data_IF_355983379527
#
_entry.id   IF_355983379527
#
_cell.length_a   1.000
_cell.length_b   1.000
_cell.length_c   1.000
_cell.angle_alpha   90.00
_cell.angle_beta   90.00
_cell.angle_gamma   90.00
#
_symmetry.space_group_name_H-M   'P 1'
#
loop_
_entity.id
_entity.type
_entity.pdbx_description
1 polymer ?
#
# COMPACT_ATOMS: atom_id res chain seq x y z
N UNK A 1 26.67 -0.99 5.03
CA UNK A 1 25.62 0.38 4.77
C UNK A 1 25.05 0.17 3.47
N UNK A 2 23.39 0.38 3.12
CA UNK A 2 22.68 0.15 1.63
C UNK A 2 23.24 1.17 1.11
N UNK A 3 23.44 0.74 -0.28
CA UNK A 3 23.82 1.81 -1.23
C UNK A 3 22.66 1.69 -2.05
N UNK A 4 21.85 2.89 -2.62
CA UNK A 4 20.69 3.06 -2.73
C UNK A 4 20.38 2.48 -4.39
N UNK A 5 21.86 3.84 -4.86
CA UNK A 5 21.90 3.48 -6.82
C UNK A 5 22.85 2.14 -6.89
N UNK A 6 22.20 1.18 -7.15
CA UNK A 6 23.18 -0.15 -7.46
C UNK A 6 21.90 -0.90 -8.64
N UNK A 7 23.34 -1.59 -9.13
CA UNK A 7 21.96 -2.74 -10.30
C UNK A 7 21.98 -3.79 -9.03
N UNK A 8 20.48 -4.11 -9.02
CA UNK A 8 19.92 -5.35 -7.89
C UNK A 8 19.58 -6.77 -9.16
N UNK A 9 19.89 -7.82 -8.67
CA UNK A 9 19.34 -8.83 -9.23
C UNK A 9 17.74 -9.21 -8.58
N UNK A 10 17.06 -10.03 -8.63
CA UNK A 10 16.06 -10.39 -8.07
C UNK A 10 15.93 -10.82 -7.00
N UNK A 11 16.82 -11.88 -6.50
CA UNK A 11 17.27 -12.14 -5.07
C UNK A 11 17.33 -10.94 -4.07
N UNK A 12 18.30 -9.63 -4.64
CA UNK A 12 18.73 -8.88 -3.95
C UNK A 12 17.84 -7.45 -3.56
N UNK A 13 16.93 -7.93 -4.18
CA UNK A 13 15.74 -6.88 -4.08
C UNK A 13 14.94 -7.50 -2.49
N UNK A 14 14.75 -8.50 -2.44
CA UNK A 14 14.49 -9.12 -1.49
C UNK A 14 15.06 -8.66 -0.11
N UNK A 15 16.57 -9.58 0.08
CA UNK A 15 17.29 -9.13 1.02
C UNK A 15 17.25 -7.95 1.64
N UNK A 16 17.88 -7.07 0.44
CA UNK A 16 17.64 -5.15 0.66
C UNK A 16 16.44 -5.13 1.06
N UNK A 17 15.46 -4.88 1.29
CA UNK A 17 14.38 -4.80 1.60
C UNK A 17 14.57 -5.07 3.04
N UNK A 18 14.50 -6.35 3.63
CA UNK A 18 14.56 -6.61 4.90
C UNK A 18 16.15 -6.06 5.35
N UNK A 19 17.28 -6.13 4.71
CA UNK A 19 17.99 -5.12 5.36
C UNK A 19 18.07 -3.97 5.39
N UNK A 20 17.18 -3.39 4.73
CA UNK A 20 16.82 -1.73 5.03
C UNK A 20 15.86 -1.91 6.29
N UNK A 21 14.85 -2.45 6.80
CA UNK A 21 14.68 -2.61 7.64
C UNK A 21 15.09 -3.23 9.08
N UNK A 22 16.09 -4.15 9.22
CA UNK A 22 17.03 -4.53 9.78
C UNK A 22 18.04 -2.91 10.28
N UNK A 23 18.10 -2.20 9.61
CA UNK A 23 19.57 -1.09 9.80
C UNK A 23 18.64 0.14 10.08
N UNK A 24 17.69 0.66 9.32
CA UNK A 24 16.55 1.73 9.77
C UNK A 24 15.45 1.65 10.39
N UNK A 25 14.61 0.29 10.53
CA UNK A 25 13.25 -0.27 10.47
C UNK A 25 13.16 0.77 12.26
N UNK A 26 13.49 0.53 12.87
CA UNK A 26 13.76 1.32 13.89
C UNK A 26 13.00 2.76 14.14
N UNK A 27 14.01 3.53 13.31
CA UNK A 27 13.55 4.90 12.98
C UNK A 27 13.01 5.12 12.03
N UNK A 28 12.80 4.50 11.16
CA UNK A 28 11.57 3.82 10.43
C UNK A 28 9.96 4.56 10.90
N UNK A 29 9.29 3.30 11.24
CA UNK A 29 8.51 2.75 12.29
C UNK A 29 8.19 3.66 12.99
N UNK A 30 9.17 4.26 14.19
CA UNK A 30 9.16 5.28 14.76
C UNK A 30 8.49 6.55 14.14
N UNK A 31 8.93 7.03 13.35
CA UNK A 31 8.62 8.14 12.41
C UNK A 31 7.08 8.16 11.53
N UNK A 32 7.12 6.86 10.97
CA UNK A 32 6.10 6.58 10.41
C UNK A 32 4.38 6.55 11.78
N UNK A 33 4.72 5.85 12.43
CA UNK A 33 3.91 6.06 13.36
C UNK A 33 3.48 7.62 14.45
N UNK A 34 4.55 8.50 14.15
CA UNK A 34 4.62 9.77 14.81
C UNK A 34 3.41 10.46 13.92
N UNK A 35 3.76 10.31 12.52
CA UNK A 35 3.17 11.00 11.35
C UNK A 35 2.07 10.67 11.34
N UNK A 36 1.47 9.70 10.99
CA UNK A 36 0.48 8.72 10.43
C UNK A 36 -0.34 8.49 11.71
N UNK A 37 0.16 8.08 12.68
CA UNK A 37 -0.39 7.48 14.38
C UNK A 37 -1.77 7.82 14.33
N UNK A 38 -2.12 9.11 14.14
CA UNK A 38 -3.31 9.70 14.86
C UNK A 38 -4.32 10.10 13.99
N UNK A 39 -4.12 9.74 12.54
CA UNK A 39 -4.57 9.55 11.48
C UNK A 39 -5.37 8.00 10.90
N UNK A 40 -4.26 7.15 11.65
CA UNK A 40 -4.38 5.60 11.95
C UNK A 40 -5.68 5.34 12.43
N UNK A 41 -5.66 5.84 13.97
CA UNK A 41 -6.20 5.71 14.95
C UNK A 41 -7.72 5.89 14.76
N UNK A 42 -7.63 7.32 13.90
CA UNK A 42 -9.32 7.63 13.88
C UNK A 42 -9.65 7.40 12.87
N UNK A 43 -8.81 6.49 11.46
CA UNK A 43 -9.94 5.67 10.74
C UNK A 43 -10.30 4.37 11.33
N UNK A 44 -9.40 3.90 12.44
CA UNK A 44 -9.85 2.38 12.76
C UNK A 44 -11.38 2.46 14.12
N UNK A 45 -11.31 3.96 14.67
CA UNK A 45 -12.27 4.37 15.60
C UNK A 45 -13.38 4.31 14.30
N UNK A 46 -13.32 5.52 13.36
CA UNK A 46 -14.22 5.05 12.54
C UNK A 46 -15.11 3.81 12.05
N UNK A 47 -13.92 2.87 11.62
CA UNK A 47 -14.08 1.78 10.86
C UNK A 47 -14.97 0.99 12.19
N UNK A 48 -14.73 1.18 13.40
CA UNK A 48 -15.00 0.07 14.50
C UNK A 48 -16.75 0.96 14.79
N UNK A 49 -16.56 2.19 15.16
CA UNK A 49 -17.98 2.84 15.33
C UNK A 49 -19.31 3.07 13.74
N UNK A 50 -18.78 3.76 12.78
CA UNK A 50 -19.35 3.85 11.71
C UNK A 50 -19.45 2.56 11.18
N UNK A 51 -19.04 1.59 10.68
CA UNK A 51 -18.93 0.79 10.11
C UNK A 51 -19.70 -0.83 10.90
N UNK A 52 -19.75 -0.98 12.02
CA UNK A 52 -19.84 -1.79 12.64
C UNK A 52 -21.64 -2.00 12.64
N UNK A 53 -22.13 -0.85 12.62
CA UNK A 53 -23.62 -0.93 12.12
C UNK A 53 -24.13 -1.87 10.77
N UNK A 54 -23.66 -0.52 10.08
CA UNK A 54 -23.54 -1.60 8.29
C UNK A 54 -23.51 -3.06 8.35
N UNK A 55 -21.80 -3.68 8.98
CA UNK A 55 -21.82 -4.68 8.75
C UNK A 55 -22.76 -5.69 9.46
N UNK A 56 -23.45 -5.35 10.81
CA UNK A 56 -24.24 -5.66 11.52
C UNK A 56 -25.36 -6.11 10.62
N UNK A 57 -26.34 -5.29 9.89
CA UNK A 57 -26.94 -5.00 9.09
C UNK A 57 -27.03 -6.15 8.05
N UNK A 58 -26.03 -6.33 7.45
CA UNK A 58 -25.36 -6.90 6.07
C UNK A 58 -25.63 -8.42 6.51
N UNK A 59 -25.13 -8.82 7.60
CA UNK A 59 -24.69 -10.03 7.91
C UNK A 59 -25.92 -10.77 8.69
N UNK A 60 -26.74 -9.73 9.50
CA UNK A 60 -27.82 -10.10 10.33
C UNK A 60 -29.09 -9.89 9.61
N UNK A 61 -29.36 -9.32 8.40
CA UNK A 61 -30.49 -8.77 7.56
C UNK A 61 -30.87 -10.34 6.80
N UNK A 62 -30.06 -11.06 6.73
CA UNK A 62 -30.90 -12.34 6.22
C UNK A 62 -31.52 -13.69 6.92
N UNK A 63 -31.22 -13.26 8.22
CA UNK A 63 -31.84 -14.39 8.82
C UNK A 63 -33.10 -14.76 9.14
N UNK A 64 -34.12 -13.93 8.64
CA UNK A 64 -35.39 -13.81 8.92
C UNK A 64 -36.17 -13.64 7.43
N UNK A 65 -35.39 -13.34 6.20
CA UNK A 65 -36.44 -13.49 5.33
C UNK A 65 -36.83 -11.78 4.65
N UNK A 66 -36.53 -11.37 5.37
CA UNK A 66 -36.79 -9.42 4.98
C UNK A 66 -35.56 -8.93 4.73
N UNK A 67 -35.47 -8.41 3.27
CA UNK A 67 -35.10 -7.32 2.38
C UNK A 67 -35.14 -6.30 3.41
N UNK A 68 -36.52 -6.02 3.67
CA UNK A 68 -36.97 -5.30 3.87
C UNK A 68 -36.18 -3.93 5.24
N UNK A 69 -35.48 -4.35 6.05
CA UNK A 69 -34.58 -3.81 7.26
C UNK A 69 -33.73 -2.95 6.41
N UNK A 70 -32.80 -3.33 5.44
CA UNK A 70 -31.97 -3.06 4.99
C UNK A 70 -31.55 -2.02 4.11
N UNK A 71 -33.00 -2.00 3.64
CA UNK A 71 -33.66 -1.12 2.29
C UNK A 71 -34.30 0.34 2.89
N UNK A 72 -34.72 0.03 4.29
CA UNK A 72 -35.48 0.99 4.99
C UNK A 72 -34.37 1.75 5.78
N UNK A 73 -33.23 1.18 6.61
CA UNK A 73 -32.74 1.55 7.12
C UNK A 73 -31.73 2.84 6.55
N UNK A 74 -31.57 2.63 4.69
CA UNK A 74 -30.82 3.60 4.15
C UNK A 74 -31.70 4.52 3.53
N UNK A 75 -33.06 4.04 3.58
CA UNK A 75 -33.98 5.26 3.16
C UNK A 75 -34.11 6.31 4.46
N UNK A 76 -34.61 5.88 5.52
CA UNK A 76 -34.71 6.40 6.70
C UNK A 76 -33.04 7.41 7.02
N UNK A 77 -32.09 6.83 7.03
CA UNK A 77 -30.84 7.63 7.25
C UNK A 77 -30.34 8.03 6.17
N UNK A 78 -30.62 8.31 5.22
CA UNK A 78 -29.88 8.51 3.56
C UNK A 78 -28.81 9.93 4.07
N UNK A 79 -29.29 11.18 4.75
CA UNK A 79 -28.73 11.75 4.78
C UNK A 79 -27.32 11.92 5.53
N UNK A 80 -27.92 11.20 6.83
CA UNK A 80 -26.08 10.68 7.92
C UNK A 80 -25.39 9.91 7.30
N UNK A 81 -25.77 8.84 6.38
CA UNK A 81 -25.16 8.08 5.54
C UNK A 81 -24.04 8.59 4.72
N UNK A 82 -24.59 9.69 3.70
CA UNK A 82 -24.32 10.37 3.05
C UNK A 82 -23.37 11.39 3.45
N UNK A 83 -23.20 11.89 4.70
CA UNK A 83 -22.24 12.87 5.19
C UNK A 83 -21.35 11.96 5.93
N UNK A 84 -21.81 10.52 6.75
CA UNK A 84 -20.57 9.76 6.97
C UNK A 84 -19.61 9.30 6.24
N UNK A 85 -20.42 8.81 5.11
CA UNK A 85 -19.46 8.25 4.10
C UNK A 85 -18.55 9.53 2.96
N UNK A 86 -19.32 10.34 3.35
CA UNK A 86 -18.33 11.72 3.01
C UNK A 86 -16.87 12.14 3.43
N UNK A 87 -17.44 12.00 4.69
CA UNK A 87 -16.65 12.27 5.68
C UNK A 87 -14.97 11.04 5.93
N UNK A 88 -15.61 9.87 5.83
CA UNK A 88 -14.82 8.62 6.00
C UNK A 88 -14.26 9.01 4.22
N UNK A 89 -14.51 8.92 3.31
CA UNK A 89 -13.56 8.97 2.16
C UNK A 89 -12.73 10.73 2.17
N UNK A 90 -13.04 11.08 2.67
CA UNK A 90 -12.48 12.58 2.81
C UNK A 90 -11.27 11.70 4.02
N UNK A 91 -11.21 10.86 4.84
CA UNK A 91 -10.22 10.82 6.13
C UNK A 91 -9.24 9.60 5.45
N UNK A 92 -10.51 8.33 4.65
CA UNK A 92 -9.14 8.05 3.85
C UNK A 92 -8.22 8.37 3.07
N UNK A 93 -8.57 9.36 2.17
CA UNK A 93 -7.87 10.31 1.66
C UNK A 93 -6.68 10.69 1.98
N UNK A 94 -6.83 11.24 3.01
CA UNK A 94 -6.04 12.07 3.88
C UNK A 94 -4.53 10.82 4.73
N UNK A 95 -5.49 9.51 5.19
CA UNK A 95 -4.53 8.43 5.07
C UNK A 95 -3.80 8.12 4.07
N UNK A 96 -4.13 7.63 2.86
CA UNK A 96 -3.61 6.89 2.13
C UNK A 96 -2.80 8.32 1.48
N UNK A 97 -2.96 9.49 1.01
CA UNK A 97 -1.90 10.58 1.19
C UNK A 97 -0.44 10.51 2.30
N UNK A 98 -0.87 10.59 3.62
CA UNK A 98 0.42 10.83 4.26
C UNK A 98 0.81 9.30 4.16
N UNK A 99 0.52 7.95 4.25
CA UNK A 99 0.88 7.18 4.56
C UNK A 99 1.51 6.42 3.09
N UNK A 100 1.46 6.65 1.69
CA UNK A 100 1.97 6.51 0.58
C UNK A 100 3.20 7.50 0.65
N UNK A 101 2.41 8.44 1.13
CA UNK A 101 3.94 9.39 0.47
C UNK A 101 5.31 9.41 1.53
N UNK A 102 4.81 9.04 3.19
CA UNK A 102 6.08 8.72 3.96
C UNK A 102 7.46 7.92 3.76
N UNK A 103 6.93 6.39 3.15
CA UNK A 103 7.91 5.99 2.73
C UNK A 103 9.10 6.30 1.46
N UNK A 104 8.13 7.18 0.79
CA UNK A 104 8.80 7.79 -0.51
C UNK A 104 9.87 9.03 -0.04
N UNK A 105 9.53 10.04 0.75
CA UNK A 105 9.95 11.16 1.55
C UNK A 105 11.28 10.58 2.35
N UNK A 106 11.20 9.55 3.11
CA UNK A 106 11.84 8.55 3.86
C UNK A 106 13.20 8.31 3.37
N UNK A 107 13.05 6.95 2.12
CA UNK A 107 13.72 7.24 1.05
C UNK A 107 14.57 8.19 0.34
N UNK A 108 13.51 9.14 0.14
CA UNK A 108 14.31 10.21 -0.66
C UNK A 108 15.70 10.85 -0.15
N UNK A 109 14.96 11.25 1.38
CA UNK A 109 15.92 11.82 2.65
C UNK A 109 17.34 10.88 2.79
N UNK A 110 16.87 9.66 3.11
CA UNK A 110 18.15 9.02 3.14
C UNK A 110 19.68 8.67 1.91
N UNK A 111 18.58 8.85 0.69
CA UNK A 111 19.31 8.90 -0.14
C UNK A 111 20.35 10.41 -0.62
N UNK A 112 19.45 11.19 -0.46
CA UNK A 112 20.22 12.62 -0.59
C UNK A 112 21.10 13.25 0.25
N UNK A 113 21.30 12.61 1.96
CA UNK A 113 21.62 13.34 3.00
C UNK A 113 22.47 11.82 3.59
N UNK A 114 22.33 11.09 3.32
CA UNK A 114 22.57 9.89 4.31
C UNK A 114 22.56 9.49 5.73
N UNK A 115 21.55 10.68 6.04
CA UNK A 115 21.23 10.91 7.58
C UNK A 115 20.47 9.59 8.03
N UNK A 116 20.82 8.72 8.64
CA UNK A 116 20.30 7.43 9.35
C UNK A 116 19.50 7.95 10.31
N UNK A 117 19.20 9.39 11.02
CA UNK A 117 18.88 9.81 12.21
C UNK A 117 17.43 11.20 11.62
N UNK A 118 17.28 10.53 10.65
CA UNK A 118 16.00 11.42 10.48
C UNK A 118 14.78 11.72 11.36
N UNK A 119 14.58 13.03 11.46
CA UNK A 119 13.24 13.54 12.36
C UNK A 119 11.66 13.44 11.91
N UNK A 120 11.15 13.00 12.53
CA UNK A 120 9.69 13.14 11.96
C UNK A 120 9.41 14.56 11.33
N UNK A 121 9.93 15.61 11.92
CA UNK A 121 9.80 17.36 11.66
C UNK A 121 9.79 17.66 10.22
N UNK A 122 11.09 16.67 9.95
CA UNK A 122 11.57 17.02 8.55
C UNK A 122 11.27 16.73 7.73
N UNK A 123 10.34 14.92 7.88
CA UNK A 123 9.02 14.40 7.11
C UNK A 123 7.90 15.28 6.98
N UNK A 124 7.47 15.69 7.86
CA UNK A 124 6.19 16.13 8.09
C UNK A 124 6.09 17.89 7.32
N UNK A 125 7.62 18.43 7.66
CA UNK A 125 8.29 19.68 6.58
C UNK A 125 8.02 19.00 5.33
N UNK A 126 8.35 18.48 4.86
CA UNK A 126 8.37 18.00 3.46
C UNK A 126 7.23 17.42 2.74
N UNK A 127 6.43 16.47 3.61
CA UNK A 127 4.67 16.63 3.43
C UNK A 127 4.14 18.28 2.70
N UNK A 128 4.17 18.85 4.17
CA UNK A 128 3.77 20.49 4.24
C UNK A 128 3.83 21.23 2.62
N UNK A 129 5.11 21.37 2.50
CA UNK A 129 5.32 21.95 1.16
C UNK A 129 5.59 21.62 0.40
N UNK A 130 4.82 20.08 0.28
CA UNK A 130 4.91 19.37 -1.34
C UNK A 130 3.45 18.94 -1.27
N UNK A 131 2.22 19.63 -0.35
CA UNK A 131 1.20 19.14 -0.17
C UNK A 131 0.26 19.60 -1.56
N UNK A 132 0.38 20.67 -2.28
CA UNK A 132 0.02 20.85 -3.35
C UNK A 132 0.31 19.83 -4.76
N UNK A 133 1.76 19.08 -4.51
CA UNK A 133 2.05 18.13 -5.59
C UNK A 133 1.57 16.68 -4.97
N UNK A 134 1.07 16.59 -3.85
CA UNK A 134 0.50 15.07 -3.38
C UNK A 134 -1.02 15.01 -4.21
N UNK A 135 -1.78 16.33 -4.09
CA UNK A 135 -3.35 16.58 -4.29
C UNK A 135 -2.93 16.57 -5.78
N UNK A 136 -2.10 16.74 -6.28
CA UNK A 136 -2.07 17.00 -8.27
C UNK A 136 -1.73 15.24 -8.55
N UNK A 137 -0.85 14.80 -8.10
CA UNK A 137 -0.65 13.06 -7.72
C UNK A 137 -1.75 12.27 -7.78
N UNK A 138 -2.23 12.70 -6.79
CA UNK A 138 -3.45 11.96 -6.13
C UNK A 138 -4.83 12.12 -7.54
N UNK A 139 -5.22 13.35 -7.63
CA UNK A 139 -6.27 13.71 -8.56
C UNK A 139 -5.44 12.61 -9.74
N UNK A 140 -4.03 13.09 -10.52
CA UNK A 140 -4.33 12.17 -11.18
C UNK A 140 -4.26 10.63 -11.35
N UNK A 141 -3.65 9.99 -9.63
CA UNK A 141 -4.16 8.75 -9.87
C UNK A 141 -5.51 8.33 -9.90
N UNK A 142 -6.27 8.40 -8.94
CA UNK A 142 -7.90 8.59 -9.28
C UNK A 142 -8.67 8.97 -10.98
N UNK A 143 -8.11 10.10 -11.65
CA UNK A 143 -8.94 10.70 -12.39
C UNK A 143 -8.13 10.30 -13.51
N UNK A 144 -7.14 9.58 -13.89
CA UNK A 144 -6.30 8.60 -14.78
C UNK A 144 -5.71 7.82 -14.82
N UNK A 145 -5.48 7.47 -13.98
CA UNK A 145 -4.73 5.94 -13.43
C UNK A 145 -5.70 4.67 -13.19
N UNK A 146 -6.59 5.21 -12.48
CA UNK A 146 -7.65 4.61 -11.82
C UNK A 146 -8.80 3.57 -13.09
N UNK A 147 -8.51 4.98 -14.19
CA UNK A 147 -9.99 4.47 -15.18
C UNK A 147 -9.47 4.02 -16.11
N UNK A 148 -7.93 4.48 -15.88
CA UNK A 148 -7.06 3.59 -17.41
C UNK A 148 -6.95 2.26 -16.95
N UNK A 149 -6.25 1.78 -15.65
CA UNK A 149 -6.25 0.50 -15.09
C UNK A 149 -8.05 -0.37 -15.17
N UNK A 150 -8.67 0.24 -15.28
CA UNK A 150 -10.17 -0.39 -15.09
C UNK A 150 -10.26 -1.14 -16.45
N UNK A 151 -9.92 0.24 -17.71
CA UNK A 151 -9.92 -0.43 -18.96
C UNK A 151 -8.79 -1.45 -19.69
N UNK A 152 -8.14 -1.58 -19.24
CA UNK A 152 -7.20 -2.35 -18.96
C UNK A 152 -7.79 -3.83 -18.43
N UNK A 153 -7.77 -3.73 -17.15
CA UNK A 153 -8.37 -5.29 -16.89
C UNK A 153 -9.77 -4.99 -17.39
N UNK A 154 -10.30 -5.05 -17.50
CA UNK A 154 -11.54 -4.37 -18.42
C UNK A 154 -11.30 -5.77 -19.82
N UNK A 155 -10.19 -5.26 -20.33
CA UNK A 155 -10.24 -5.51 -21.51
C UNK A 155 -9.30 -6.99 -21.33
N UNK A 156 -8.80 -7.23 -20.15
CA UNK A 156 -7.77 -8.46 -19.81
C UNK A 156 -9.33 -9.42 -19.45
N UNK A 157 -10.40 -9.34 -18.95
CA UNK A 157 -11.25 -10.12 -18.34
C UNK A 157 -12.19 -10.92 -19.92
N UNK A 158 -12.43 -9.58 -20.73
CA UNK A 158 -12.80 -10.38 -22.32
C UNK A 158 -12.02 -10.84 -22.74
N UNK A 159 -10.34 -11.37 -22.55
CA UNK A 159 -9.56 -11.86 -23.33
C UNK A 159 -10.00 -13.37 -22.62
N UNK A 160 -10.09 -13.80 -21.37
CA UNK A 160 -10.31 -15.07 -20.92
C UNK A 160 -11.11 -15.82 -21.27
N UNK A 161 -11.95 -15.59 -22.42
CA UNK A 161 -12.82 -16.22 -23.51
C UNK A 161 -11.60 -17.39 -23.74
N UNK A 162 -10.59 -16.89 -24.63
CA UNK A 162 -9.23 -17.35 -24.84
C UNK A 162 -8.31 -18.01 -24.51
N UNK A 163 -8.66 -17.89 -22.89
CA UNK A 163 -7.56 -18.45 -21.93
C UNK A 163 -6.41 -17.52 -21.62
N UNK A 164 -5.83 -16.28 -22.56
CA UNK A 164 -4.80 -15.71 -22.43
C UNK A 164 -5.26 -14.37 -21.30
N UNK A 165 -6.35 -14.03 -21.33
CA UNK A 165 -6.77 -13.33 -20.22
C UNK A 165 -6.63 -14.17 -18.75
N UNK A 166 -6.25 -15.21 -18.57
CA UNK A 166 -5.71 -16.09 -17.24
C UNK A 166 -4.24 -15.20 -17.08
N UNK A 167 -3.41 -15.66 -17.57
CA UNK A 167 -1.99 -15.44 -17.57
C UNK A 167 -2.08 -13.87 -17.53
N UNK A 168 -2.62 -13.05 -18.46
CA UNK A 168 -2.89 -11.72 -18.21
C UNK A 168 -3.24 -10.80 -16.74
N UNK A 169 -4.46 -11.57 -16.30
CA UNK A 169 -5.01 -11.17 -15.01
C UNK A 169 -3.73 -11.18 -13.85
N UNK A 170 -2.75 -12.11 -13.89
CA UNK A 170 -1.42 -12.58 -12.95
C UNK A 170 -0.27 -11.80 -13.36
N UNK A 171 -0.16 -11.12 -14.58
CA UNK A 171 0.94 -10.33 -14.68
C UNK A 171 0.82 -8.99 -14.57
N UNK A 172 -0.83 -8.71 -14.83
CA UNK A 172 -0.71 -7.02 -14.63
C UNK A 172 -1.13 -6.51 -13.03
N UNK A 173 -1.67 -6.89 -12.25
CA UNK A 173 -1.59 -6.46 -10.58
C UNK A 173 -0.48 -5.91 -10.44
N UNK A 174 0.64 -6.96 -10.56
CA UNK A 174 2.01 -6.60 -9.86
C UNK A 174 2.79 -5.27 -10.88
N UNK A 175 2.53 -5.52 -11.77
CA UNK A 175 3.10 -4.47 -13.19
C UNK A 175 2.16 -3.13 -13.02
N UNK A 176 0.90 -3.10 -12.74
CA UNK A 176 0.30 -1.63 -12.60
C UNK A 176 0.81 -1.18 -11.16
N UNK A 177 1.17 -1.91 -9.98
CA UNK A 177 1.75 -1.69 -8.82
C UNK A 177 2.88 -0.76 -9.11
N UNK A 178 4.01 -1.68 -9.33
CA UNK A 178 5.17 -1.06 -9.54
C UNK A 178 5.21 0.41 -10.71
N UNK A 179 4.06 0.21 -11.73
CA UNK A 179 4.06 1.80 -12.52
C UNK A 179 3.35 2.76 -11.38
N UNK A 180 2.30 2.35 -10.32
CA UNK A 180 1.35 3.65 -9.56
C UNK A 180 3.15 3.82 -8.95
N UNK A 181 3.91 2.83 -8.14
CA UNK A 181 4.87 3.33 -6.97
C UNK A 181 5.75 3.68 -7.96
N UNK A 182 6.64 3.66 -8.78
CA UNK A 182 7.29 4.02 -9.56
C UNK A 182 7.26 5.97 -9.85
N UNK A 183 5.83 5.89 -10.36
CA UNK A 183 5.28 7.32 -10.78
C UNK A 183 5.09 8.25 -9.17
N UNK A 184 5.03 7.62 -7.93
CA UNK A 184 5.14 8.74 -7.23
C UNK A 184 6.61 8.88 -6.55
N UNK A 185 7.48 7.69 -7.07
CA UNK A 185 8.79 8.09 -6.49
C UNK A 185 9.54 8.90 -7.66
N UNK A 186 9.25 8.80 -9.33
CA UNK A 186 10.11 9.71 -9.90
C UNK A 186 9.49 11.16 -9.91
N UNK A 187 8.39 11.05 -9.43
CA UNK A 187 7.60 12.30 -9.05
C UNK A 187 8.05 13.26 -7.94
N UNK A 188 8.29 12.52 -7.09
CA UNK A 188 8.93 13.37 -5.93
C UNK A 188 10.51 13.28 -6.24
N UNK A 189 10.71 12.75 -6.31
CA UNK A 189 12.66 12.60 -6.24
C UNK A 189 12.71 13.77 -7.74
N UNK A 190 11.69 14.28 -8.56
CA UNK A 190 12.22 14.84 -9.34
C UNK A 190 11.40 16.32 -9.63
N UNK A 191 11.62 16.73 -10.51
CA UNK A 191 11.26 18.29 -10.64
C UNK A 191 9.98 18.01 -11.45
N UNK A 192 9.65 16.90 -12.34
CA UNK A 192 8.71 16.76 -13.80
C UNK A 192 7.12 16.47 -13.23
N UNK A 193 6.71 16.70 -14.31
CA UNK A 193 5.12 16.86 -14.35
C UNK A 193 4.55 15.78 -14.14
N UNK A 194 2.93 15.19 -13.73
CA UNK A 194 2.84 14.44 -13.38
C UNK A 194 2.66 12.80 -14.86
N UNK A 195 2.56 13.62 -15.92
CA UNK A 195 1.92 12.59 -17.14
C UNK A 195 3.41 12.42 -17.89
N UNK A 196 4.78 13.25 -17.30
CA UNK A 196 6.41 13.15 -17.57
C UNK A 196 6.58 11.72 -16.89
N UNK A 197 6.62 11.82 -15.45
CA UNK A 197 6.76 10.75 -14.71
C UNK A 197 6.09 9.49 -14.53
N UNK A 198 4.29 9.66 -15.05
CA UNK A 198 3.85 8.30 -15.41
C UNK A 198 4.54 7.68 -16.76
N UNK A 199 4.69 8.65 -17.91
CA UNK A 199 5.34 7.85 -19.04
C UNK A 199 6.85 7.20 -18.63
N UNK A 200 7.68 7.88 -17.79
CA UNK A 200 8.88 7.33 -17.11
C UNK A 200 8.47 5.84 -16.05
N UNK A 201 7.24 5.93 -15.60
CA UNK A 201 7.20 4.81 -14.41
C UNK A 201 6.86 3.73 -15.14
N UNK A 202 5.80 3.94 -16.59
CA UNK A 202 5.57 2.64 -17.47
C UNK A 202 6.51 2.18 -18.30
N UNK A 203 7.60 3.36 -18.55
CA UNK A 203 8.60 2.93 -19.53
C UNK A 203 9.79 1.95 -18.87
N UNK A 204 10.01 2.44 -17.84
CA UNK A 204 11.28 2.11 -16.59
C UNK A 204 10.77 0.67 -16.24
N UNK A 205 9.29 -0.11 -16.66
CA UNK A 205 9.36 -1.65 -16.65
C UNK A 205 9.68 -2.39 -17.16
N UNK A 206 9.41 -1.92 -18.63
CA UNK A 206 9.78 -2.78 -19.74
C UNK A 206 11.44 -2.54 -20.18
N UNK A 207 11.98 -1.45 -19.97
CA UNK A 207 13.47 -0.74 -20.20
C UNK A 207 14.23 0.13 -19.57
N UNK A 208 15.34 -0.18 -19.53
CA UNK A 208 16.30 0.55 -19.15
C UNK A 208 16.75 2.19 -19.57
N UNK A 209 16.58 3.04 -19.14
CA UNK A 209 16.91 4.34 -19.95
C UNK A 209 18.13 4.81 -21.24
N UNK A 210 19.04 3.55 -20.78
CA UNK A 210 20.46 3.41 -21.87
C UNK A 210 19.73 2.41 -22.99
N UNK A 211 18.99 1.60 -22.90
CA UNK A 211 18.28 1.10 -24.16
C UNK A 211 19.58 -0.48 -23.99
N UNK A 212 20.65 -0.54 -23.63
CA UNK A 212 21.78 -1.50 -24.00
C UNK A 212 21.48 -2.71 -23.17
N UNK A 213 20.81 -2.78 -21.91
CA UNK A 213 20.50 -4.05 -21.14
C UNK A 213 18.60 -4.46 -21.33
N UNK A 214 19.26 -5.56 -20.93
CA UNK A 214 17.68 -6.58 -21.08
C UNK A 214 16.47 -6.32 -20.04
N UNK A 215 15.18 -6.45 -20.69
CA UNK A 215 14.53 -5.65 -19.42
C UNK A 215 14.43 -5.87 -18.79
N UNK A 216 14.57 -5.02 -17.29
CA UNK A 216 13.52 -5.46 -16.34
C UNK A 216 11.98 -6.12 -15.49
N UNK A 217 11.43 -6.45 -16.72
CA UNK A 217 10.18 -6.30 -16.01
C UNK A 217 9.89 -7.85 -15.55
N UNK A 218 10.64 -8.66 -15.90
CA UNK A 218 10.82 -10.15 -14.92
C UNK A 218 11.64 -9.78 -14.09
N UNK A 219 12.11 -9.22 -13.58
CA UNK A 219 13.15 -9.02 -12.56
C UNK A 219 12.10 -8.40 -10.79
N UNK A 220 11.37 -7.18 -11.90
CA UNK A 220 11.00 -5.98 -11.08
C UNK A 220 9.22 -6.86 -10.59
N UNK A 221 8.56 -7.35 -11.53
CA UNK A 221 7.58 -7.99 -11.85
C UNK A 221 7.83 -9.38 -10.28
N UNK A 222 8.77 -9.94 -10.85
CA UNK A 222 8.72 -11.50 -9.25
C UNK A 222 9.02 -10.70 -8.15
N UNK A 223 9.95 -9.74 -8.47
CA UNK A 223 10.20 -9.37 -6.84
C UNK A 223 8.47 -8.64 -6.06
N UNK A 224 8.16 -7.99 -6.70
CA UNK A 224 6.79 -7.09 -6.42
C UNK A 224 6.06 -8.47 -5.81
N UNK A 225 5.92 -9.78 -6.52
CA UNK A 225 4.90 -10.76 -6.56
C UNK A 225 5.74 -11.65 -5.21
N UNK A 226 6.90 -11.90 -4.62
CA UNK A 226 7.27 -12.52 -3.88
C UNK A 226 6.96 -12.08 -2.61
N UNK A 227 7.22 -10.71 -2.66
CA UNK A 227 7.28 -9.26 -1.62
C UNK A 227 5.46 -9.28 -1.05
N UNK A 228 4.62 -9.31 -1.90
CA UNK A 228 3.38 -9.45 -2.25
C UNK A 228 2.93 -10.66 -1.47
N UNK A 229 3.20 -12.06 -1.52
CA UNK A 229 3.03 -13.35 -1.02
C UNK A 229 3.46 -13.45 0.51
N UNK A 230 4.53 -13.10 0.83
CA UNK A 230 5.09 -12.56 2.45
C UNK A 230 4.52 -11.89 3.16
N UNK A 231 4.23 -10.82 2.39
CA UNK A 231 3.00 -9.51 2.98
C UNK A 231 1.79 -9.86 3.74
N UNK A 232 1.15 -10.89 2.49
CA UNK A 232 0.56 -12.00 2.60
C UNK A 232 0.32 -12.53 3.45
N UNK A 233 0.81 -13.54 3.72
CA UNK A 233 1.31 -14.48 4.46
C UNK A 233 1.30 -14.09 5.55
N UNK A 234 2.36 -13.14 6.07
CA UNK A 234 2.42 -12.47 7.54
C UNK A 234 0.71 -11.58 7.82
N UNK A 235 0.13 -10.99 6.89
CA UNK A 235 -1.03 -10.08 7.12
C UNK A 235 -2.21 -11.16 7.38
N UNK A 236 -2.21 -12.20 6.87
CA UNK A 236 -2.97 -13.27 7.11
C UNK A 236 -2.94 -13.48 8.33
N UNK A 237 -2.10 -13.92 9.11
CA UNK A 237 -2.27 -14.34 10.74
C UNK A 237 -2.93 -13.28 11.06
N UNK A 238 -2.29 -12.00 11.13
CA UNK A 238 -3.53 -11.39 12.39
C UNK A 238 -5.25 -11.10 11.80
N UNK A 239 -5.62 -11.41 10.38
CA UNK A 239 -6.48 -11.27 9.99
C UNK A 239 -7.58 -12.69 10.57
N UNK A 240 -6.93 -13.86 11.11
CA UNK A 240 -6.94 -15.62 10.82
C UNK A 240 -7.86 -15.13 12.21
N UNK A 241 -7.21 -14.26 13.20
CA UNK A 241 -7.46 -14.13 14.62
C UNK A 241 -9.07 -13.74 14.90
N UNK A 242 -9.55 -12.57 14.18
CA UNK A 242 -10.62 -12.10 13.95
C UNK A 242 -11.66 -13.31 13.32
N UNK A 243 -11.20 -13.64 12.51
CA UNK A 243 -11.84 -14.45 11.90
C UNK A 243 -12.48 -16.13 12.42
N UNK A 244 -11.71 -16.25 12.93
CA UNK A 244 -11.39 -17.35 14.11
C UNK A 244 -12.37 -17.49 15.04
N UNK A 245 -12.60 -16.41 15.44
CA UNK A 245 -13.62 -15.53 16.49
C UNK A 245 -15.23 -15.60 15.68
N UNK A 246 -15.03 -15.22 14.77
CA UNK A 246 -16.49 -15.22 13.58
C UNK A 246 -16.69 -16.58 13.65
N UNK A 247 -16.00 -17.27 12.66
CA UNK A 247 -16.52 -18.94 12.33
C UNK A 247 -16.80 -19.63 14.07
N UNK A 248 -15.76 -19.67 15.05
CA UNK A 248 -15.98 -20.51 16.19
C UNK A 248 -18.00 -20.09 16.96
N UNK A 249 -17.95 -18.17 17.02
CA UNK A 249 -19.36 -18.03 17.14
C UNK A 249 -20.36 -18.52 16.31
N UNK A 250 -20.26 -18.52 15.01
CA UNK A 250 -20.86 -19.39 14.41
C UNK A 250 -21.52 -20.68 14.67
N UNK A 251 -20.60 -21.55 14.97
CA UNK A 251 -20.44 -23.04 15.44
C UNK A 251 -20.94 -23.37 16.72
N UNK A 252 -21.21 -22.14 17.38
CA UNK A 252 -21.38 -22.50 19.15
C UNK A 252 -22.76 -22.00 19.27
N UNK A 253 -24.04 -21.54 18.35
CA UNK A 253 -25.07 -21.74 17.88
C UNK A 253 -25.80 -22.56 18.33
N UNK A 254 -26.80 -23.31 18.82
CA UNK A 254 -27.69 -23.96 18.95
C UNK A 254 -28.70 -24.17 18.16
N UNK A 255 -29.06 -25.34 17.21
CA UNK A 255 -29.45 -25.40 15.82
C UNK A 255 -31.18 -25.47 16.32
N UNK A 256 -31.63 -24.98 17.98
CA UNK A 256 -32.95 -25.23 17.86
C UNK A 256 -33.44 -24.00 17.73
N UNK A 257 -33.97 -23.38 16.73
CA UNK A 257 -35.01 -22.74 16.44
C UNK A 257 -35.13 -21.19 16.72
N UNK A 258 -34.24 -20.59 17.67
CA UNK A 258 -34.13 -19.30 18.24
C UNK A 258 -33.24 -18.40 17.42
N UNK A 259 -33.62 -17.09 17.44
CA UNK A 259 -32.73 -16.01 16.20
C UNK A 259 -31.61 -16.15 16.16
N UNK A 260 -30.78 -16.85 14.68
CA UNK A 260 -29.11 -16.63 15.23
C UNK A 260 -29.04 -15.26 15.37
N UNK A 261 -28.58 -15.83 16.83
CA UNK A 261 -27.58 -13.61 17.00
C UNK A 261 -26.47 -13.20 16.33
N UNK A 262 -26.68 -12.53 16.17
CA UNK A 262 -25.56 -11.60 15.05
C UNK A 262 -24.19 -11.63 15.76
N UNK A 263 -23.28 -12.83 15.43
CA UNK A 263 -21.79 -12.46 16.11
C UNK A 263 -21.36 -10.58 16.36
N UNK A 264 -21.79 -10.17 15.70
CA UNK A 264 -21.44 -8.64 15.70
C UNK A 264 -22.16 -7.72 16.46
N UNK A 265 -23.29 -8.29 16.92
CA UNK A 265 -24.07 -7.72 18.22
C UNK A 265 -23.77 -7.70 19.29
N UNK A 266 -23.52 -6.93 20.08
CA UNK A 266 -23.28 -7.05 21.92
C UNK A 266 -21.37 -6.52 22.09
N UNK A 267 -21.02 -6.72 23.14
CA UNK A 267 -19.83 -6.71 23.68
C UNK A 267 -19.06 -7.92 22.88
N UNK A 268 -18.87 -8.92 22.29
CA UNK A 268 -18.95 -9.53 21.27
C UNK A 268 -18.01 -9.37 19.84
N UNK A 269 -19.60 -8.57 19.51
CA UNK A 269 -19.17 -7.71 18.42
C UNK A 269 -18.11 -6.70 18.25
N UNK A 270 -18.35 -5.81 19.39
CA UNK A 270 -17.66 -4.89 19.40
C UNK A 270 -15.65 -5.44 19.67
N UNK A 271 -15.70 -6.19 20.71
CA UNK A 271 -14.29 -7.25 20.23
C UNK A 271 -13.53 -7.82 18.92
N UNK A 272 -14.46 -8.10 17.91
CA UNK A 272 -14.09 -8.94 16.66
C UNK A 272 -13.97 -7.25 16.26
N UNK A 273 -14.66 -6.51 16.23
CA UNK A 273 -14.53 -5.41 15.39
C UNK A 273 -12.75 -4.38 15.68
N UNK A 274 -12.58 -5.15 17.21
CA UNK A 274 -11.38 -4.28 17.70
C UNK A 274 -9.88 -5.19 17.35
N UNK A 275 -10.63 -6.18 16.91
CA UNK A 275 -9.71 -7.16 16.19
C UNK A 275 -9.17 -6.84 15.17
N UNK A 276 -10.18 -6.99 14.10
CA UNK A 276 -9.73 -6.53 12.99
C UNK A 276 -9.21 -5.57 13.00
N UNK A 277 -9.63 -3.74 13.59
CA UNK A 277 -9.17 -2.68 13.52
C UNK A 277 -7.66 -2.97 13.46
N UNK A 278 -7.35 -3.73 14.65
CA UNK A 278 -5.78 -3.73 14.57
C UNK A 278 -5.14 -4.70 13.68
N UNK A 279 -5.77 -5.99 12.70
CA UNK A 279 -5.25 -6.50 12.03
C UNK A 279 -5.29 -4.89 10.86
N UNK A 280 -5.86 -4.74 10.58
CA UNK A 280 -5.74 -3.17 9.44
C UNK A 280 -4.51 -2.32 9.71
N UNK A 281 -4.51 -2.06 11.14
CA UNK A 281 -3.16 -1.40 10.97
C UNK A 281 -1.92 -1.65 10.69
N UNK A 282 -1.89 -3.30 11.51
CA UNK A 282 -1.01 -4.21 10.95
C UNK A 282 -0.51 -4.14 9.40
N UNK A 283 -2.05 -4.25 8.42
CA UNK A 283 -1.74 -4.22 7.06
C UNK A 283 -1.54 -3.23 6.76
N UNK A 284 -1.37 -1.67 7.57
CA UNK A 284 -0.68 -0.29 6.90
C UNK A 284 1.00 -0.33 7.07
N UNK A 285 1.17 -1.26 8.30
CA UNK A 285 2.49 -1.63 8.08
C UNK A 285 3.51 -2.42 7.41
N UNK A 286 2.91 -3.28 7.47
CA UNK A 286 3.05 -4.42 6.07
C UNK A 286 3.33 -3.66 5.21
N UNK A 287 2.51 -2.96 4.49
CA UNK A 287 1.77 -2.11 2.81
C UNK A 287 3.89 -1.10 2.72
N UNK A 288 4.46 -1.19 4.19
CA UNK A 288 5.67 -0.09 3.72
C UNK A 288 7.08 -1.09 3.39
N UNK A 289 6.52 -2.59 3.51
CA UNK A 289 7.76 -3.43 3.18
C UNK A 289 7.31 -3.51 1.52
N UNK A 290 6.57 -3.27 0.59
CA UNK A 290 6.19 -3.45 -0.84
C UNK A 290 6.79 -1.69 -1.15
N UNK A 291 6.55 -0.60 -0.39
CA UNK A 291 7.11 1.01 -0.63
C UNK A 291 8.58 0.93 -0.61
N UNK A 292 9.04 -0.04 -0.03
CA UNK A 292 10.45 0.31 0.25
C UNK A 292 11.19 -0.34 -0.69
N UNK A 293 10.73 -1.50 -1.00
CA UNK A 293 10.98 -2.93 -1.93
C UNK A 293 11.00 -2.08 -3.19
N UNK A 294 9.85 -1.58 -3.53
CA UNK A 294 9.13 -0.49 -5.12
C UNK A 294 10.27 0.17 -5.18
N UNK A 295 10.47 1.46 -3.59
CA UNK A 295 11.48 2.23 -3.94
C UNK A 295 13.28 1.96 -4.66
N UNK A 296 13.71 0.48 -3.96
CA UNK A 296 14.85 -0.19 -4.67
C UNK A 296 15.03 -0.71 -6.12
N UNK A 297 13.59 -0.77 -6.02
CA UNK A 297 13.63 -1.06 -7.49
C UNK A 297 13.46 -0.16 -8.70
N UNK A 298 12.95 1.18 -8.21
CA UNK A 298 13.14 2.85 -8.90
C UNK A 298 14.47 3.17 -8.71
N UNK A 299 15.15 2.45 -7.77
CA UNK A 299 16.55 3.40 -7.65
C UNK A 299 17.85 2.42 -8.61
N UNK A 300 17.57 1.37 -8.37
CA UNK A 300 18.17 0.42 -9.73
C UNK A 300 17.96 1.05 -10.96
N UNK A 301 16.72 1.71 -11.27
CA UNK A 301 15.95 1.75 -12.48
C UNK A 301 16.81 3.24 -12.96
N UNK A 302 17.24 4.04 -12.02
CA UNK A 302 17.79 5.12 -12.13
C UNK A 302 19.24 4.61 -12.67
N UNK A 303 19.52 3.89 -13.83
CA UNK A 303 21.06 4.08 -14.15
C UNK A 303 21.51 5.13 -14.76
N UNK A 304 21.15 5.80 -14.88
CA UNK A 304 22.01 7.56 -15.02
C UNK A 304 22.86 8.22 -14.40
N UNK A 305 22.35 7.69 -12.67
CA UNK A 305 22.70 8.11 -11.32
C UNK A 305 23.63 6.66 -10.56
N UNK A 306 23.74 6.00 -11.65
CA UNK A 306 24.98 5.13 -10.93
C UNK A 306 26.38 5.20 -11.22
N UNK A 307 27.12 5.89 -12.14
CA UNK A 307 28.10 6.37 -12.68
C UNK A 307 28.63 8.04 -11.90
N UNK A 308 27.70 7.76 -11.12
CA UNK A 308 28.43 8.96 -9.69
C UNK A 308 28.77 8.17 -8.32
N UNK A 309 28.71 6.67 -8.39
CA UNK A 309 28.85 6.20 -7.21
C UNK A 309 30.06 4.85 -7.60
N UNK A 310 30.23 4.52 -8.93
CA UNK A 310 31.69 4.26 -9.65
C UNK A 310 32.92 5.08 -9.54
N UNK A 311 32.52 6.16 -9.41
CA UNK A 311 33.97 6.79 -8.95
C UNK A 311 34.04 7.24 -7.95
N UNK A 312 33.27 7.26 -7.04
CA UNK A 312 33.60 7.24 -5.34
C UNK A 312 34.12 5.74 -4.87
N UNK A 313 33.76 5.04 -5.65
CA UNK A 313 34.36 3.33 -5.57
C UNK A 313 35.33 3.59 -5.84
N UNK A 314 36.06 3.78 -6.85
CA UNK A 314 37.72 3.76 -7.57
C UNK A 314 38.45 4.67 -6.70
N UNK A 315 37.97 5.80 -6.17
CA UNK A 315 38.44 6.56 -5.36
C UNK A 315 39.12 6.68 -4.15
N UNK A 316 38.37 4.91 -3.24
CA UNK A 316 38.90 4.57 -1.97
C UNK A 316 39.24 3.51 -2.60
N UNK A 317 39.51 2.97 -3.18
CA UNK A 317 41.16 1.52 -3.48
C UNK A 317 41.97 2.29 -3.50
N UNK A 318 42.76 1.60 -2.23
CA UNK A 318 44.25 2.17 -1.88
C UNK A 318 44.20 3.18 -0.81
N UNK A 319 42.83 3.17 -0.13
CA UNK A 319 42.92 3.81 1.00
C UNK A 319 42.91 3.57 2.52
N UNK A 320 42.85 1.95 2.09
CA UNK A 320 42.71 1.38 3.23
C UNK A 320 44.05 0.07 3.29
N UNK A 321 45.15 0.27 2.50
CA UNK A 321 46.39 -0.18 2.65
C UNK A 321 47.30 0.53 3.30
N UNK A 322 47.49 -0.11 4.21
CA UNK A 322 48.34 0.65 5.94
C UNK A 322 48.76 -0.67 6.58
#
# INVERSE_FOLDING_TARGET
MIQFYQKRDFGTFISDTFAFFKEHGKNYFKNYLLINGILLILMVIIFVLGYRELFSQMLGSNTSGQNYYFEAYFQENQAVLILVSTIVFILFLAVTMVSYSYPILYLKRLTETGNKNIKADEILNDLKNNVGRFFKLFLGLFFIVTPLAMIVFGLTVVLMFILIGFFLLILLGPALMNVVNFLMFDYFNTRKGFFESLSYAVRAQFSYKNGREKSPFWKYWGSTIVMYFIIQTVSSIFTMIPMMFIFGGMMTIPETGELQQNPFEGPMGIFIFILYGVSLLFSFLMMNVIFVNSGLQYYDSRTDLHRNVDLSEIDTIGTHEI
#
